data_IF_034588985591
#
_entry.id   IF_034588985591
#
_cell.length_a   1.000
_cell.length_b   1.000
_cell.length_c   1.000
_cell.angle_alpha   90.00
_cell.angle_beta   90.00
_cell.angle_gamma   90.00
#
_symmetry.space_group_name_H-M   'P 1'
#
loop_
_entity.id
_entity.type
_entity.pdbx_description
1 polymer ?
#
# COMPACT_ATOMS: atom_id res chain seq x y z
N UNK A 1 10.08 -35.29 -1.67
CA UNK A 1 9.27 -33.93 -1.96
C UNK A 1 9.81 -33.13 -1.23
N UNK A 2 10.76 -32.50 -1.90
CA UNK A 2 11.32 -31.51 -0.84
C UNK A 2 10.87 -30.11 -0.92
N UNK A 3 11.05 -29.22 -0.33
CA UNK A 3 10.26 -27.76 0.00
C UNK A 3 10.96 -26.76 -0.74
N UNK A 4 10.26 -25.76 -1.52
CA UNK A 4 11.19 -24.51 -2.19
C UNK A 4 10.67 -23.71 -1.45
N UNK A 5 12.12 -22.72 -1.00
CA UNK A 5 11.12 -21.38 -0.03
C UNK A 5 11.19 -20.02 -1.35
N UNK A 6 10.30 -19.11 -1.14
CA UNK A 6 10.25 -17.98 -1.84
C UNK A 6 10.03 -16.90 -1.12
N UNK A 7 10.80 -16.00 -1.03
CA UNK A 7 10.47 -14.58 -0.49
C UNK A 7 10.13 -13.69 -1.08
N UNK A 8 9.11 -13.43 -0.71
CA UNK A 8 8.40 -11.65 -1.40
C UNK A 8 9.10 -10.32 -0.43
N UNK A 9 8.58 -9.48 -0.92
CA UNK A 9 8.87 -8.17 -0.39
C UNK A 9 7.85 -7.28 -1.00
N UNK A 10 7.25 -6.32 -0.06
CA UNK A 10 6.46 -5.00 -0.53
C UNK A 10 7.18 -4.00 -0.18
N UNK A 11 8.15 -3.38 -0.58
CA UNK A 11 8.43 -1.81 -0.21
C UNK A 11 6.97 -0.87 0.13
N UNK A 12 7.56 -0.03 0.71
CA UNK A 12 6.44 0.88 1.53
C UNK A 12 6.09 2.21 0.57
N UNK A 13 5.16 2.50 0.35
CA UNK A 13 5.09 3.99 -0.87
C UNK A 13 4.17 4.58 0.60
N UNK A 14 3.50 5.73 -0.07
CA UNK A 14 3.01 7.27 0.50
C UNK A 14 1.22 7.45 -0.09
N UNK A 15 1.04 6.23 -0.42
CA UNK A 15 -0.55 6.14 -0.85
C UNK A 15 -1.11 5.06 -0.13
N UNK A 16 -2.35 5.69 0.03
CA UNK A 16 -3.52 4.53 0.91
C UNK A 16 -4.15 3.60 0.28
N UNK A 17 -3.52 2.84 -1.24
CA UNK A 17 -4.47 1.77 -1.15
C UNK A 17 -3.77 1.00 -1.80
N UNK A 18 -4.67 -0.09 -1.47
CA UNK A 18 -4.13 -1.85 -0.93
C UNK A 18 -4.07 -2.05 -2.48
N UNK A 19 -2.97 -3.04 -2.96
CA UNK A 19 -2.69 -3.67 -4.00
C UNK A 19 -3.19 -5.28 -4.16
N UNK A 20 -3.56 -5.72 -4.97
CA UNK A 20 -3.30 -7.10 -5.31
C UNK A 20 -2.42 -7.79 -6.53
N UNK A 21 -1.83 -8.71 -6.25
CA UNK A 21 -1.11 -9.76 -7.41
C UNK A 21 -0.91 -10.39 -7.45
N UNK A 22 -0.93 -11.35 -8.92
CA UNK A 22 -1.30 -12.70 -8.51
C UNK A 22 0.33 -13.45 -9.17
N UNK A 23 0.53 -14.08 -8.57
CA UNK A 23 1.84 -14.97 -8.65
C UNK A 23 1.52 -16.02 -9.53
N UNK A 24 2.20 -17.00 -10.66
CA UNK A 24 2.11 -18.43 -11.49
C UNK A 24 3.22 -18.72 -10.96
N UNK A 25 2.90 -20.20 -10.66
CA UNK A 25 3.98 -21.28 -10.31
C UNK A 25 3.87 -22.00 -11.18
N UNK A 26 4.46 -22.80 -12.17
CA UNK A 26 4.56 -24.27 -12.71
C UNK A 26 5.67 -24.91 -12.61
N UNK A 27 5.52 -25.71 -12.95
CA UNK A 27 6.27 -27.16 -12.71
C UNK A 27 7.27 -27.43 -14.24
N UNK A 28 8.04 -27.69 -14.23
CA UNK A 28 8.91 -29.38 -15.05
C UNK A 28 9.60 -29.83 -14.41
N UNK A 29 10.10 -30.84 -15.32
CA UNK A 29 10.25 -32.45 -15.64
C UNK A 29 9.15 -33.63 -14.73
N UNK A 30 9.99 -35.00 -15.19
CA UNK A 30 8.77 -35.66 -15.18
C UNK A 30 7.37 -35.72 -15.92
N UNK A 31 5.98 -35.66 -14.98
CA UNK A 31 4.85 -35.49 -15.42
C UNK A 31 4.12 -34.41 -14.90
N UNK A 32 5.03 -33.68 -14.36
CA UNK A 32 4.39 -32.35 -13.88
C UNK A 32 4.54 -30.92 -14.95
N UNK A 33 4.53 -31.37 -16.23
CA UNK A 33 4.53 -30.18 -17.20
C UNK A 33 3.64 -29.80 -17.46
N UNK A 34 2.37 -30.05 -17.07
CA UNK A 34 0.92 -29.73 -16.89
C UNK A 34 0.90 -28.40 -15.61
N UNK A 35 1.80 -28.89 -14.78
CA UNK A 35 0.96 -28.54 -13.54
C UNK A 35 1.31 -26.90 -13.30
N UNK A 36 0.40 -26.12 -12.88
CA UNK A 36 0.36 -24.73 -12.93
C UNK A 36 -0.35 -24.92 -11.30
N UNK A 37 -0.11 -23.41 -10.71
CA UNK A 37 -0.99 -22.91 -10.18
C UNK A 37 -0.63 -21.21 -9.15
N UNK A 38 -2.11 -20.68 -9.38
CA UNK A 38 -1.99 -19.59 -8.25
C UNK A 38 -1.89 -19.14 -7.45
N UNK A 39 -1.26 -18.08 -7.01
CA UNK A 39 -1.17 -17.33 -5.81
C UNK A 39 -1.54 -16.22 -5.31
N UNK A 40 -2.63 -15.88 -5.40
CA UNK A 40 -3.31 -14.32 -4.63
C UNK A 40 -2.61 -13.75 -3.78
N UNK A 41 -1.83 -12.86 -3.87
CA UNK A 41 -0.93 -11.69 -3.08
C UNK A 41 -1.70 -10.94 -2.46
N UNK A 42 -2.41 -10.44 -1.48
CA UNK A 42 -2.65 -9.09 -1.13
C UNK A 42 -2.27 -8.29 -0.31
N UNK A 43 -1.18 -7.31 -0.98
CA UNK A 43 -0.87 -6.25 -0.03
C UNK A 43 -1.54 -5.44 0.83
N UNK A 44 -1.70 -5.21 1.97
CA UNK A 44 -2.28 -4.22 2.95
C UNK A 44 -1.49 -3.12 2.74
N UNK A 45 -2.27 -2.02 2.66
CA UNK A 45 -1.74 -0.56 2.71
C UNK A 45 -1.81 -0.27 4.47
N UNK A 46 -0.67 0.10 4.89
CA UNK A 46 -0.53 0.83 6.41
C UNK A 46 -0.71 2.34 6.65
N UNK A 47 -0.94 3.39 5.33
CA UNK A 47 -0.76 4.85 5.35
C UNK A 47 -2.47 4.81 5.53
N UNK A 48 -2.67 5.63 6.23
CA UNK A 48 -4.02 6.60 6.47
C UNK A 48 -4.15 7.96 6.31
N UNK A 49 -4.93 8.14 5.10
CA UNK A 49 -4.83 9.09 4.28
C UNK A 49 -5.35 10.72 5.40
N UNK A 50 -4.16 11.43 5.54
CA UNK A 50 -4.92 12.83 6.42
C UNK A 50 -4.25 13.95 5.88
N UNK A 51 -5.44 15.09 6.31
CA UNK A 51 -5.17 16.51 6.04
C UNK A 51 -4.16 17.07 7.56
N UNK A 52 -2.97 17.49 7.04
CA UNK A 52 -2.43 18.25 7.77
C UNK A 52 -2.70 19.77 7.84
N UNK A 53 -2.97 20.04 9.26
CA UNK A 53 -3.42 21.65 9.08
C UNK A 53 -2.13 22.05 9.58
N UNK A 54 -2.14 23.68 9.14
CA UNK A 54 -0.80 24.52 9.99
C UNK A 54 -1.52 24.77 11.14
N UNK A 55 -2.57 25.09 11.43
CA UNK A 55 -3.38 25.27 12.75
C UNK A 55 -4.54 24.90 12.70
N UNK A 56 -4.61 24.33 13.91
CA UNK A 56 -6.30 23.28 14.83
C UNK A 56 -6.96 24.37 14.94
N UNK A 57 -6.56 25.74 15.70
CA UNK A 57 -7.18 26.76 16.35
C UNK A 57 -6.89 28.09 15.75
N UNK A 58 -7.61 28.91 15.04
CA UNK A 58 -7.07 30.12 14.22
C UNK A 58 -7.96 31.09 14.76
N UNK A 59 -7.79 32.19 16.00
CA UNK A 59 -8.52 32.71 16.29
C UNK A 59 -8.31 34.62 15.28
N UNK A 60 -9.99 34.88 14.93
CA UNK A 60 -10.21 35.93 13.89
C UNK A 60 -10.96 36.79 14.65
N UNK A 61 -10.99 38.01 14.53
CA UNK A 61 -11.53 39.05 15.29
C UNK A 61 -12.62 39.95 14.45
N UNK A 62 -13.41 40.16 14.97
CA UNK A 62 -14.39 41.41 13.75
C UNK A 62 -13.45 42.10 13.00
N UNK A 63 -13.96 42.38 11.74
CA UNK A 63 -13.33 42.90 10.51
C UNK A 63 -11.51 42.32 10.30
N UNK A 64 -11.61 40.99 11.15
CA UNK A 64 -10.31 40.58 10.55
C UNK A 64 -9.99 39.51 9.58
N UNK A 65 -8.72 38.86 9.13
CA UNK A 65 -8.48 37.84 8.58
C UNK A 65 -7.34 37.36 8.62
N UNK A 66 -7.37 35.85 8.89
CA UNK A 66 -6.29 35.18 9.14
C UNK A 66 -5.65 33.85 8.14
N UNK A 67 -4.68 33.41 7.46
CA UNK A 67 -4.44 32.46 6.71
C UNK A 67 -3.98 31.24 7.55
N UNK A 68 -3.94 30.10 6.85
CA UNK A 68 -3.34 28.97 7.35
C UNK A 68 -3.14 27.72 5.96
N UNK A 69 -2.46 27.23 5.99
CA UNK A 69 -1.97 25.89 4.87
C UNK A 69 -2.73 24.91 5.58
N UNK A 70 -2.76 24.03 4.38
CA UNK A 70 -3.53 22.53 4.81
C UNK A 70 -2.66 21.60 3.84
N UNK A 71 -1.80 20.70 3.44
CA UNK A 71 -1.79 19.69 2.91
C UNK A 71 -1.66 18.46 3.48
N UNK A 72 -1.60 17.16 2.20
CA UNK A 72 -1.91 15.72 2.30
C UNK A 72 -0.68 15.56 3.29
N UNK A 73 -1.32 15.24 3.99
CA UNK A 73 0.15 13.59 5.08
C UNK A 73 0.82 12.84 3.53
N UNK A 74 2.22 12.95 3.94
CA UNK A 74 2.88 11.78 3.01
C UNK A 74 3.56 10.99 4.47
#
# INVERSE_FOLDING_TARGET
NLEHRVRLIAPADDNASPETVTLTHSASGGNYGSVSRELVVKVRDDDNPELVLSSTVLPVLEAGSATYTVKLAT
#
